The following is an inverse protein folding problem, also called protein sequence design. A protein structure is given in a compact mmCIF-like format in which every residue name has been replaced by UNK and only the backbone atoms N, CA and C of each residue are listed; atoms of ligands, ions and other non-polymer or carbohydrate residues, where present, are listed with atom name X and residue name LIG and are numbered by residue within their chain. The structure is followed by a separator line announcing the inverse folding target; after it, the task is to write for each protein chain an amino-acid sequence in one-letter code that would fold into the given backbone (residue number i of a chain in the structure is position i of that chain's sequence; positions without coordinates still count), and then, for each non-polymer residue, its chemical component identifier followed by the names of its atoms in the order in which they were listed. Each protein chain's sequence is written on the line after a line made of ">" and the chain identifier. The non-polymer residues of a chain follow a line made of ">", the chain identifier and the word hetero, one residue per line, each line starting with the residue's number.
data_IF_061265434459
#
_entry.id   IF_061265434459
#
_cell.length_a   1.000
_cell.length_b   1.000
_cell.length_c   1.000
_cell.angle_alpha   90.00
_cell.angle_beta   90.00
_cell.angle_gamma   90.00
#
_symmetry.space_group_name_H-M   'P 1'
#
loop_
_entity.id
_entity.type
_entity.pdbx_description
1 polymer ?
#
# COMPACT_ATOMS: atom_id res chain seq x y z
N UNK A 1 -13.36 -13.28 11.66
CA UNK A 1 -12.59 -11.84 11.52
C UNK A 1 -11.61 -11.48 10.91
N UNK A 2 -11.63 -10.02 10.43
CA UNK A 2 -10.44 -9.50 9.62
C UNK A 2 -9.81 -8.53 10.75
N UNK A 3 -8.34 -8.53 9.90
CA UNK A 3 -7.35 -7.43 10.51
C UNK A 3 -7.22 -6.60 9.15
N UNK A 4 -7.09 -5.21 9.13
CA UNK A 4 -6.92 -4.63 7.45
C UNK A 4 -6.16 -3.30 8.16
N UNK A 5 -4.58 -3.52 7.15
CA UNK A 5 -3.50 -2.59 7.69
C UNK A 5 -3.50 -2.23 5.65
N UNK A 6 -4.48 -0.70 5.66
CA UNK A 6 -4.42 -0.36 4.43
C UNK A 6 -3.66 0.83 4.20
N UNK A 7 -2.27 1.35 3.91
CA UNK A 7 -1.41 2.08 4.32
C UNK A 7 -0.94 2.89 5.60
N UNK A 8 -0.89 1.76 6.01
CA UNK A 8 -0.92 2.17 7.49
C UNK A 8 0.63 1.89 7.85
N UNK A 9 0.83 0.63 7.18
CA UNK A 9 2.87 0.19 7.82
C UNK A 9 3.88 0.91 7.36
N UNK A 10 3.64 1.84 6.44
CA UNK A 10 4.42 2.86 6.03
C UNK A 10 4.76 3.92 6.62
N UNK A 11 3.77 4.31 7.89
CA UNK A 11 3.78 5.41 8.60
C UNK A 11 4.66 4.81 9.83
N UNK A 12 4.85 3.34 10.01
CA UNK A 12 5.95 2.91 11.24
C UNK A 12 7.08 2.67 10.45
N UNK A 13 9.04 3.94 10.61
CA UNK A 13 9.65 4.06 10.59
C UNK A 13 10.50 2.84 10.50
N UNK A 14 10.44 1.87 11.54
CA UNK A 14 11.58 1.14 12.23
C UNK A 14 10.34 -0.46 11.57
N UNK A 15 11.27 -1.37 10.84
CA UNK A 15 10.51 -2.62 10.08
C UNK A 15 10.55 -3.48 11.30
N UNK A 16 11.47 -3.80 12.44
CA UNK A 16 11.05 -4.81 13.89
C UNK A 16 9.59 -4.15 14.09
N UNK A 17 10.01 -2.92 14.56
CA UNK A 17 8.56 -2.34 15.00
C UNK A 17 7.32 -2.80 14.59
N UNK A 18 6.66 -2.49 12.87
CA UNK A 18 6.07 -3.04 11.66
C UNK A 18 5.75 -4.37 12.25
N UNK A 19 7.05 -5.18 11.99
CA UNK A 19 6.19 -6.64 12.02
C UNK A 19 6.07 -7.01 13.40
N UNK A 20 6.07 -6.47 14.74
CA UNK A 20 5.78 -6.69 15.85
C UNK A 20 4.45 -6.47 16.08
N UNK A 21 3.99 -5.35 15.75
CA UNK A 21 2.83 -4.73 15.46
C UNK A 21 1.71 -5.77 14.63
N UNK A 22 2.17 -6.16 13.21
CA UNK A 22 1.27 -7.05 12.75
C UNK A 22 1.33 -8.72 13.64
N UNK A 23 2.15 -8.59 14.02
CA UNK A 23 2.36 -10.31 14.76
C UNK A 23 1.39 -9.83 15.90
N UNK A 24 1.06 -8.82 16.91
CA UNK A 24 0.55 -8.62 17.91
C UNK A 24 -0.82 -8.53 17.59
N UNK A 25 -1.17 -8.01 16.68
CA UNK A 25 -2.63 -7.69 15.66
C UNK A 25 -3.38 -9.24 15.55
N UNK A 26 -2.08 -10.19 15.06
CA UNK A 26 -2.65 -11.31 14.41
C UNK A 26 -2.99 -12.23 15.46
N UNK A 27 -2.19 -12.15 16.92
CA UNK A 27 -2.09 -12.97 17.71
C UNK A 27 -3.47 -12.63 18.73
N UNK A 28 -4.32 -11.27 18.68
CA UNK A 28 -5.36 -11.02 19.30
C UNK A 28 -6.69 -11.41 18.70
N UNK A 29 -6.45 -11.92 17.64
CA UNK A 29 -7.61 -13.01 16.89
C UNK A 29 -7.87 -14.14 16.80
N UNK A 30 -8.80 -14.70 17.23
CA UNK A 30 -8.96 -16.39 16.66
C UNK A 30 -8.55 -16.58 15.59
N UNK A 31 -8.11 -18.17 15.73
CA UNK A 31 -7.90 -18.87 14.58
C UNK A 31 -8.97 -19.43 13.53
N UNK A 32 -8.49 -18.94 12.08
CA UNK A 32 -9.81 -18.72 11.36
C UNK A 32 -9.98 -17.43 10.70
N UNK A 33 -9.47 -16.41 11.39
CA UNK A 33 -9.26 -14.72 10.91
C UNK A 33 -8.27 -14.70 9.74
N UNK A 34 -8.55 -13.30 9.70
CA UNK A 34 -7.80 -13.04 8.35
C UNK A 34 -7.28 -11.66 8.71
N UNK A 35 -5.86 -11.56 7.63
CA UNK A 35 -5.08 -10.07 7.79
C UNK A 35 -5.16 -10.27 6.24
N UNK A 36 -5.33 -8.37 6.16
CA UNK A 36 -5.45 -7.75 4.77
C UNK A 36 -4.02 -7.16 5.17
N UNK A 37 -3.55 -6.45 4.39
CA UNK A 37 -2.05 -5.49 4.05
C UNK A 37 -2.42 -5.24 2.78
N UNK A 38 -2.70 -3.78 2.34
CA UNK A 38 -2.36 -3.29 1.18
C UNK A 38 -1.48 -2.00 1.61
N UNK A 39 -0.20 -1.64 0.91
CA UNK A 39 0.62 -0.77 1.17
C UNK A 39 1.45 -0.35 -0.25
N UNK A 40 2.12 0.88 -0.42
CA UNK A 40 3.36 0.92 -1.74
C UNK A 40 4.17 0.47 -1.26
N UNK A 41 4.63 0.12 -2.30
CA UNK A 41 6.10 -0.75 -2.20
C UNK A 41 7.27 0.21 -3.44
N UNK A 42 8.54 -0.30 -3.35
CA UNK A 42 9.38 0.42 -4.03
C UNK A 42 9.81 0.36 -5.23
N UNK A 43 8.40 -0.63 -6.06
CA UNK A 43 8.91 -1.15 -7.59
C UNK A 43 8.51 -0.20 -8.46
N UNK A 44 8.21 1.01 -7.92
CA UNK A 44 8.19 2.44 -8.92
C UNK A 44 9.51 3.53 -8.43
N UNK A 45 10.42 3.35 -9.29
CA UNK A 45 11.11 4.52 -9.39
C UNK A 45 10.74 5.92 -8.94
N UNK A 46 9.63 5.70 -10.00
CA UNK A 46 8.62 7.59 -9.74
C UNK A 46 8.23 7.52 -8.66
N UNK A 47 7.36 6.89 -8.00
CA UNK A 47 6.54 6.65 -6.70
C UNK A 47 7.97 6.95 -5.46
N UNK A 48 8.69 6.36 -5.62
CA UNK A 48 10.31 6.55 -4.68
C UNK A 48 10.24 7.67 -4.54
N UNK A 49 10.91 8.55 -6.06
CA UNK A 49 11.32 9.59 -5.74
C UNK A 49 9.89 10.96 -5.18
N UNK A 50 8.71 10.67 -5.75
CA UNK A 50 7.86 11.16 -4.92
C UNK A 50 7.61 11.58 -3.73
N UNK A 51 8.08 10.10 -3.12
CA UNK A 51 7.69 9.55 -1.43
C UNK A 51 9.19 10.21 -0.88
N UNK A 52 10.22 10.30 -1.08
CA UNK A 52 11.03 10.94 -0.91
C UNK A 52 10.97 12.67 -0.63
N UNK A 53 10.60 12.91 -2.14
CA UNK A 53 9.71 14.36 -1.82
C UNK A 53 8.74 14.80 -0.71
N UNK A 54 7.93 13.97 -0.42
CA UNK A 54 6.98 14.25 0.35
C UNK A 54 7.82 13.96 1.93
N UNK A 55 8.89 12.90 2.20
CA UNK A 55 9.19 12.46 3.46
C UNK A 55 10.40 13.77 3.88
N UNK A 56 10.63 14.55 3.09
CA UNK A 56 11.41 15.61 3.11
C UNK A 56 10.62 17.00 3.96
N UNK A 57 9.57 16.33 3.53
CA UNK A 57 8.56 17.91 3.85
C UNK A 57 7.72 17.70 5.14
N UNK A 58 7.33 16.23 5.03
CA UNK A 58 6.24 15.59 6.07
C UNK A 58 6.91 14.95 7.27
N UNK A 59 6.05 15.85 8.56
CA UNK A 59 7.07 15.30 9.97
C UNK A 59 6.50 13.50 10.36
N UNK A 60 5.41 13.12 9.39
CA UNK A 60 5.56 11.82 8.90
C UNK A 60 5.88 11.02 8.29
N UNK A 61 7.19 11.28 8.15
CA UNK A 61 7.88 10.04 6.81
C UNK A 61 7.36 9.19 6.65
N UNK A 62 6.85 8.50 5.66
CA UNK A 62 6.08 7.27 4.85
C UNK A 62 7.91 6.35 4.51
N UNK A 63 7.60 5.44 4.71
CA UNK A 63 8.75 4.00 4.13
C UNK A 63 7.83 3.54 3.12
N UNK A 64 8.04 3.17 2.17
CA UNK A 64 7.90 2.40 0.90
C UNK A 64 8.83 0.98 1.38
N UNK A 65 8.71 -0.20 1.33
CA UNK A 65 8.94 -1.43 1.60
C UNK A 65 8.73 -2.12 0.17
N UNK A 66 9.75 -3.26 0.18
CA UNK A 66 10.07 -4.17 -0.76
C UNK A 66 8.76 -5.09 -1.00
N UNK A 67 7.80 -5.76 -2.04
CA UNK A 67 7.18 -7.09 -2.06
C UNK A 67 7.36 -7.93 -1.01
N UNK A 68 8.72 -8.41 -0.94
CA UNK A 68 9.05 -9.28 -0.30
C UNK A 68 9.43 -9.24 1.20
N UNK A 69 9.82 -7.80 1.48
CA UNK A 69 9.49 -7.36 3.13
C UNK A 69 7.75 -7.59 3.35
N UNK A 70 6.86 -6.90 2.63
CA UNK A 70 5.71 -7.05 2.99
C UNK A 70 4.96 -8.43 3.16
N UNK A 71 5.44 -9.44 2.42
CA UNK A 71 5.45 -10.72 2.31
C UNK A 71 5.70 -11.50 3.74
N UNK A 72 6.94 -10.73 4.47
CA UNK A 72 7.59 -10.97 5.49
C UNK A 72 6.38 -11.37 6.51
N UNK A 73 5.39 -10.07 6.75
CA UNK A 73 4.11 -9.76 7.20
C UNK A 73 3.45 -10.59 7.49
N UNK A 74 3.56 -11.71 6.52
CA UNK A 74 2.33 -12.85 6.23
C UNK A 74 3.52 -14.12 7.52
N UNK A 75 4.35 -13.93 7.73
CA UNK A 75 5.09 -15.45 8.03
C UNK A 75 4.64 -16.47 8.82
N UNK A 76 4.47 -17.44 8.93
CA UNK A 76 3.09 -18.40 9.54
C UNK A 76 1.56 -18.34 8.94
N UNK A 77 1.52 -17.25 7.92
CA UNK A 77 0.00 -17.10 7.70
C UNK A 77 0.00 -17.80 6.31
N UNK A 78 -1.19 -18.91 6.09
CA UNK A 78 -1.40 -19.31 4.78
C UNK A 78 -2.18 -17.48 3.64
N UNK A 79 -1.56 -18.08 3.00
CA UNK A 79 -2.31 -16.81 1.40
C UNK A 79 -3.30 -16.88 1.17
N UNK A 80 -4.63 -16.58 0.97
CA UNK A 80 -5.35 -16.31 -0.21
C UNK A 80 -5.44 -15.96 -1.53
N UNK A 81 -5.41 -16.91 -2.57
CA UNK A 81 -5.16 -16.90 -3.70
C UNK A 81 -5.18 -15.68 -4.34
N UNK A 82 -4.74 -14.60 -4.99
CA UNK A 82 -3.69 -14.57 -5.85
C UNK A 82 -2.67 -14.89 -5.13
N UNK A 83 -2.78 -14.04 -3.43
CA UNK A 83 -1.40 -14.01 -2.94
C UNK A 83 -0.96 -12.51 -2.78
N UNK A 84 0.11 -12.41 -2.57
CA UNK A 84 1.00 -10.97 -2.75
C UNK A 84 0.64 -10.45 -4.16
N UNK A 85 0.06 -9.37 -4.75
CA UNK A 85 0.28 -8.97 -6.29
C UNK A 85 -0.26 -7.21 -6.28
N UNK A 86 0.10 -6.18 -6.93
CA UNK A 86 -0.96 -5.26 -7.22
C UNK A 86 -1.99 -5.27 -7.06
N UNK A 87 -2.78 -4.16 -6.49
CA UNK A 87 -4.13 -3.98 -5.93
C UNK A 87 -4.86 -4.02 -7.39
N UNK A 88 -4.79 -3.63 -8.31
CA UNK A 88 -5.50 -4.50 -9.91
C UNK A 88 -5.24 -5.72 -10.23
N UNK A 89 -4.64 -6.42 -9.39
CA UNK A 89 -4.92 -8.07 -10.00
C UNK A 89 -5.21 -9.21 -9.08
N UNK A 90 -5.78 -8.48 -7.61
CA UNK A 90 -5.80 -9.24 -6.68
C UNK A 90 -7.54 -9.48 -7.08
N UNK A 91 -8.30 -10.22 -7.69
CA UNK A 91 -9.59 -10.61 -7.78
C UNK A 91 -10.03 -9.79 -8.85
N UNK A 92 -9.75 -9.16 -10.13
CA UNK A 92 -9.90 -8.57 -10.86
C UNK A 92 -11.43 -8.41 -11.11
N UNK A 93 -11.52 -9.28 -11.64
CA UNK A 93 -13.34 -10.34 -11.88
C UNK A 93 -14.37 -9.91 -10.84
N UNK A 94 -13.69 -9.28 -9.49
CA UNK A 94 -14.99 -9.32 -8.38
C UNK A 94 -15.00 -7.34 -8.80
N UNK A 95 -14.09 -6.99 -8.70
CA UNK A 95 -14.18 -5.71 -8.88
C UNK A 95 -14.91 -5.45 -10.54
N UNK A 96 -15.01 -5.60 -11.51
CA UNK A 96 -16.25 -5.71 -12.89
C UNK A 96 -17.49 -5.80 -12.11
N UNK A 97 -17.78 -6.87 -11.54
CA UNK A 97 -18.90 -7.04 -10.88
C UNK A 97 -19.55 -6.26 -9.89
N UNK A 98 -18.83 -5.33 -9.14
CA UNK A 98 -19.23 -4.03 -8.72
C UNK A 98 -19.45 -2.75 -9.34
N UNK A 99 -20.84 -2.44 -9.59
CA UNK A 99 -21.67 -1.31 -10.40
C UNK A 99 -20.75 -0.12 -10.13
N UNK A 100 -19.84 0.14 -11.22
CA UNK A 100 -19.13 1.28 -10.06
C UNK A 100 -19.82 3.19 -9.44
N UNK A 101 -19.30 3.22 -8.61
CA UNK A 101 -20.08 3.82 -7.68
C UNK A 101 -19.53 5.03 -7.98
N UNK A 102 -20.99 6.41 -8.38
CA UNK A 102 -20.59 8.00 -8.64
C UNK A 102 -18.97 8.18 -8.05
N UNK A 103 -18.00 7.52 -7.26
CA UNK A 103 -17.17 8.13 -6.40
C UNK A 103 -15.69 7.62 -7.21
N UNK A 104 -15.75 6.68 -7.89
CA UNK A 104 -14.91 6.15 -8.99
C UNK A 104 -14.26 7.03 -9.80
N UNK A 105 -15.51 7.58 -10.60
CA UNK A 105 -15.59 8.71 -11.48
C UNK A 105 -14.81 10.13 -11.01
N UNK A 106 -15.07 10.60 -10.20
CA UNK A 106 -14.35 11.34 -9.03
C UNK A 106 -12.58 11.34 -9.17
N UNK A 107 -12.07 9.98 -8.78
CA UNK A 107 -10.63 9.71 -8.30
C UNK A 107 -9.55 10.35 -9.58
N UNK A 108 -10.30 9.71 -10.81
CA UNK A 108 -9.90 9.93 -12.31
C UNK A 108 -9.79 11.66 -11.92
N UNK A 109 -8.83 11.71 -11.39
CA UNK A 109 -8.16 13.67 -11.31
C UNK A 109 -8.05 13.83 -12.87
N UNK A 110 -8.35 15.27 -13.36
CA UNK A 110 -7.66 14.99 -14.51
C UNK A 110 -6.56 15.57 -14.19
N UNK A 111 -5.37 14.85 -15.19
CA UNK A 111 -3.85 15.82 -14.97
C UNK A 111 -4.00 17.05 -14.99
N UNK A 112 -4.03 17.85 -13.96
CA UNK A 112 -3.30 18.86 -13.79
C UNK A 112 -2.77 19.75 -14.47
N UNK A 113 -3.18 20.75 -15.62
CA UNK A 113 -2.67 21.74 -16.32
C UNK A 113 -1.96 22.61 -15.98
N UNK A 114 -1.57 22.79 -14.89
CA UNK A 114 -0.78 23.51 -13.97
C UNK A 114 0.62 23.15 -13.65
N UNK A 115 0.74 22.34 -14.21
CA UNK A 115 2.16 21.57 -14.03
C UNK A 115 3.19 22.22 -14.71
N UNK A 116 4.06 23.03 -14.02
CA UNK A 116 4.70 24.24 -15.20
C UNK A 116 5.91 23.17 -16.01
N UNK A 117 6.01 23.29 -17.41
CA UNK A 117 7.05 22.87 -18.18
C UNK A 117 8.34 23.17 -17.72
N UNK A 118 9.10 21.74 -17.66
CA UNK A 118 10.37 21.82 -17.58
C UNK A 118 11.31 23.01 -18.49
N UNK A 119 11.50 24.60 -17.97
CA UNK A 119 11.83 25.38 -19.25
C UNK A 119 13.54 24.49 -18.91
N UNK A 120 14.22 24.32 -20.35
CA UNK A 120 15.50 24.09 -20.62
C UNK A 120 15.88 25.46 -20.53
N UNK A 121 16.99 25.52 -19.62
CA UNK A 121 18.52 26.39 -20.16
C UNK A 121 18.80 26.97 -19.12
N UNK A 122 20.34 26.67 -19.15
CA UNK A 122 21.34 26.75 -20.38
C UNK A 122 22.75 25.84 -20.49
#
# INVERSE_FOLDING_TARGET
>A
VAVMLLGILGLVPDDDIAGDVVRQLVAAVPSGSYLVIGDATDTDPSLVEAQDYYNERDPSPYRLRSPGHIAGFFDGLEFVTPGLVSYPQWHPDAAANCEPSDVERSAASPANPDRPGKSDEP
#
